data_IF_901633486757
#
_entry.id   IF_901633486757
#
_cell.length_a   1.000
_cell.length_b   1.000
_cell.length_c   1.000
_cell.angle_alpha   90.00
_cell.angle_beta   90.00
_cell.angle_gamma   90.00
#
_symmetry.space_group_name_H-M   'P 1'
#
loop_
_entity.id
_entity.type
_entity.pdbx_description
1 polymer ?
#
# COMPACT_ATOMS: atom_id res chain seq x y z
N UNK A 1 24.14 1.25 10.73
CA UNK A 1 23.45 0.60 10.19
C UNK A 1 23.77 1.07 8.58
N UNK A 2 23.84 0.15 7.49
CA UNK A 2 24.72 0.07 6.49
C UNK A 2 23.50 0.51 5.48
N UNK A 3 23.14 1.79 5.26
CA UNK A 3 22.40 2.79 4.27
C UNK A 3 23.65 3.20 3.47
N UNK A 4 22.94 2.42 1.91
CA UNK A 4 23.73 2.87 0.84
C UNK A 4 23.52 4.68 0.87
N UNK A 5 24.75 5.89 0.97
CA UNK A 5 23.92 6.85 0.75
C UNK A 5 23.58 7.72 -0.59
N UNK A 6 23.66 6.77 -1.84
CA UNK A 6 23.36 7.19 -3.14
C UNK A 6 21.80 6.86 -2.99
N UNK A 7 21.29 6.65 -2.49
CA UNK A 7 19.85 5.91 -2.33
C UNK A 7 19.05 6.34 -2.05
N UNK A 8 17.65 7.12 -2.69
CA UNK A 8 17.03 8.62 -2.20
C UNK A 8 16.68 7.50 -0.89
N UNK A 9 16.23 6.26 -0.41
CA UNK A 9 16.46 6.10 0.86
C UNK A 9 17.13 6.56 2.31
N UNK A 10 18.17 6.93 2.04
CA UNK A 10 18.94 7.26 3.01
C UNK A 10 18.97 8.86 3.01
N UNK A 11 18.62 9.90 2.13
CA UNK A 11 17.86 11.21 2.55
C UNK A 11 16.48 11.12 3.07
N UNK A 12 15.59 10.68 2.76
CA UNK A 12 14.83 10.26 3.55
C UNK A 12 14.58 9.78 4.99
N UNK A 13 15.72 8.72 5.59
CA UNK A 13 15.98 8.03 6.53
C UNK A 13 16.46 9.05 7.34
N UNK A 14 17.84 10.04 7.31
CA UNK A 14 18.39 11.09 7.93
C UNK A 14 17.43 12.81 8.37
N UNK A 15 16.31 12.39 7.01
CA UNK A 15 15.04 13.30 7.22
C UNK A 15 14.08 12.90 8.46
N UNK A 16 13.96 11.42 8.32
CA UNK A 16 12.87 11.02 9.71
C UNK A 16 13.93 11.03 10.80
N UNK A 17 15.08 10.67 11.23
CA UNK A 17 15.88 10.70 12.25
C UNK A 17 15.84 11.87 12.76
N UNK A 18 16.07 13.26 11.66
CA UNK A 18 16.07 14.46 12.67
C UNK A 18 14.80 14.91 12.49
N UNK A 19 13.91 14.84 11.93
CA UNK A 19 12.56 15.37 11.72
C UNK A 19 11.47 14.92 13.36
N UNK A 20 11.89 13.76 14.00
CA UNK A 20 10.96 13.02 15.20
C UNK A 20 11.92 13.09 16.52
N UNK A 21 11.20 13.21 17.53
CA UNK A 21 11.75 12.65 18.82
C UNK A 21 12.09 11.51 18.95
N UNK A 22 12.54 11.07 19.97
CA UNK A 22 13.27 9.58 20.14
C UNK A 22 11.32 9.20 20.91
N UNK A 23 10.85 9.51 21.54
CA UNK A 23 9.34 9.58 21.83
C UNK A 23 8.25 9.01 20.84
N UNK A 24 8.56 9.85 19.96
CA UNK A 24 7.77 9.81 18.75
C UNK A 24 8.01 8.21 17.81
N UNK A 25 9.32 7.94 17.69
CA UNK A 25 9.87 6.72 17.31
C UNK A 25 9.73 5.50 18.09
N UNK A 26 9.60 5.53 19.60
CA UNK A 26 9.32 4.71 20.50
C UNK A 26 7.74 4.45 19.88
N UNK A 27 6.75 5.53 19.87
CA UNK A 27 5.64 5.28 20.05
C UNK A 27 4.79 4.33 18.61
N UNK A 28 6.14 4.46 17.83
CA UNK A 28 5.85 3.83 16.17
C UNK A 28 5.91 2.96 16.13
N UNK A 29 7.16 2.38 17.10
CA UNK A 29 7.42 0.79 17.27
C UNK A 29 6.44 0.02 18.01
N UNK A 30 5.95 1.30 19.21
CA UNK A 30 5.05 0.21 19.64
C UNK A 30 3.62 0.12 18.95
N UNK A 31 3.31 0.47 18.06
CA UNK A 31 2.22 0.71 17.18
C UNK A 31 2.48 -0.67 16.45
N UNK A 32 3.49 -1.11 15.50
CA UNK A 32 4.09 -1.94 14.77
C UNK A 32 4.23 -3.31 15.70
N UNK A 33 4.44 -3.27 16.74
CA UNK A 33 4.22 -4.46 18.11
C UNK A 33 3.15 -4.75 18.15
N UNK A 34 1.67 -3.90 18.62
CA UNK A 34 0.65 -4.30 18.23
C UNK A 34 0.41 -5.25 17.22
N UNK A 35 1.05 -5.07 16.05
CA UNK A 35 0.73 -5.46 15.32
C UNK A 35 1.33 -6.79 14.55
N UNK A 36 2.25 -7.06 15.98
CA UNK A 36 2.79 -8.47 15.72
C UNK A 36 4.64 -8.42 14.97
N UNK A 37 4.71 -7.24 15.15
CA UNK A 37 6.00 -6.70 14.67
C UNK A 37 6.86 -6.92 15.89
N UNK A 38 8.06 -7.53 15.60
CA UNK A 38 9.40 -7.28 16.65
C UNK A 38 10.05 -5.83 16.38
N UNK A 39 10.99 -4.99 17.66
CA UNK A 39 11.49 -4.22 17.16
C UNK A 39 12.82 -4.43 16.39
N UNK A 40 13.25 -5.30 15.91
CA UNK A 40 13.76 -6.21 14.89
C UNK A 40 13.90 -5.71 13.69
N UNK A 41 12.10 -6.15 13.06
CA UNK A 41 11.61 -6.21 11.95
C UNK A 41 11.26 -5.05 11.65
N UNK A 42 10.85 -3.96 12.86
CA UNK A 42 10.55 -2.97 12.63
C UNK A 42 11.67 -1.55 12.05
N UNK A 43 13.17 -1.94 12.63
CA UNK A 43 13.89 -1.39 12.41
C UNK A 43 14.36 -1.53 11.33
N UNK A 44 14.53 -3.30 10.82
CA UNK A 44 14.64 -3.57 9.16
C UNK A 44 13.73 -2.88 8.19
N UNK A 45 11.96 -3.16 8.53
CA UNK A 45 11.89 -2.37 7.51
C UNK A 45 11.71 -1.13 7.35
N UNK A 46 12.08 0.11 8.47
CA UNK A 46 13.24 1.47 8.37
C UNK A 46 13.80 1.60 7.38
N UNK A 47 14.99 0.66 7.73
CA UNK A 47 15.97 0.61 6.43
C UNK A 47 16.22 0.10 5.26
N UNK A 48 14.82 -0.43 5.33
CA UNK A 48 14.54 -1.24 3.71
C UNK A 48 13.36 0.20 2.95
N UNK A 49 12.66 0.75 3.73
CA UNK A 49 11.86 2.01 3.09
C UNK A 49 11.26 2.57 4.65
N UNK A 50 12.47 3.84 5.05
CA UNK A 50 11.96 4.72 5.98
C UNK A 50 10.83 5.33 6.16
N UNK A 51 9.59 5.96 4.56
CA UNK A 51 8.19 6.36 4.64
C UNK A 51 7.44 5.69 5.64
N UNK A 52 7.65 4.03 5.62
CA UNK A 52 7.09 3.17 7.10
C UNK A 52 6.70 4.31 8.42
N UNK A 53 8.13 5.02 8.48
CA UNK A 53 8.23 5.64 9.91
C UNK A 53 7.76 6.67 10.13
N UNK A 54 7.53 7.42 8.34
CA UNK A 54 7.23 8.95 7.96
C UNK A 54 5.75 8.86 8.21
N UNK A 55 4.82 7.97 7.74
CA UNK A 55 3.72 7.98 7.92
C UNK A 55 3.06 8.56 9.29
N UNK A 56 1.96 9.16 9.74
CA UNK A 56 1.23 9.40 10.79
C UNK A 56 0.81 8.38 11.37
N UNK A 57 0.86 8.16 13.20
CA UNK A 57 0.56 7.03 13.56
C UNK A 57 -0.97 6.26 13.41
N UNK A 58 -1.80 7.49 13.03
CA UNK A 58 -2.93 7.81 12.21
C UNK A 58 -3.00 6.71 11.47
N UNK A 59 -2.73 6.97 9.92
CA UNK A 59 -2.31 6.25 8.64
C UNK A 59 -1.58 4.68 8.91
N UNK A 60 -0.56 4.78 10.16
CA UNK A 60 0.21 3.35 9.59
C UNK A 60 -1.12 1.94 10.91
N UNK A 61 -1.82 2.85 11.77
CA UNK A 61 -2.96 2.21 12.59
C UNK A 61 -4.16 1.42 10.90
N UNK A 62 -4.85 2.79 10.38
CA UNK A 62 -5.60 2.47 9.48
C UNK A 62 -5.02 1.35 8.46
N UNK A 63 -3.50 1.42 8.24
CA UNK A 63 -3.33 0.69 6.87
C UNK A 63 -2.90 -0.62 7.23
N UNK A 64 -2.74 -1.11 8.56
CA UNK A 64 -2.52 -2.35 9.49
C UNK A 64 -3.91 -3.09 9.09
N UNK A 65 -4.80 -2.31 9.96
CA UNK A 65 -6.00 -2.72 10.07
C UNK A 65 -6.79 -3.18 8.64
N UNK A 66 -6.34 -2.80 7.35
CA UNK A 66 -6.96 -2.81 6.19
C UNK A 66 -6.22 -3.95 5.86
N UNK A 67 -4.88 -3.95 5.49
CA UNK A 67 -3.84 -5.43 4.93
C UNK A 67 -3.98 -6.29 6.08
N UNK A 68 -4.13 -6.51 7.13
CA UNK A 68 -4.31 -7.52 8.25
C UNK A 68 -5.95 -8.30 8.45
N UNK A 69 -6.51 -7.06 9.13
CA UNK A 69 -8.08 -7.60 9.14
C UNK A 69 -8.90 -7.37 8.30
N UNK A 70 -8.78 -6.64 6.79
CA UNK A 70 -9.76 -6.71 5.88
C UNK A 70 -9.31 -7.58 4.61
N UNK A 71 -8.17 -7.73 4.71
CA UNK A 71 -7.19 -8.69 3.27
C UNK A 71 -6.95 -10.08 3.74
N UNK A 72 -7.00 -10.08 5.01
CA UNK A 72 -6.23 -11.07 5.68
C UNK A 72 -4.81 -11.48 5.16
N UNK A 73 -4.16 -10.19 4.84
CA UNK A 73 -2.79 -10.80 4.79
C UNK A 73 -2.02 -10.49 5.91
N UNK A 74 -1.12 -11.81 6.48
CA UNK A 74 0.04 -11.93 7.43
C UNK A 74 1.10 -10.82 7.74
N UNK A 75 1.16 -10.50 9.35
CA UNK A 75 1.68 -9.12 9.41
C UNK A 75 3.40 -9.15 9.18
N UNK A 76 3.52 -10.68 9.03
CA UNK A 76 5.29 -10.17 8.92
C UNK A 76 5.69 -10.30 7.44
N UNK A 77 4.54 -10.58 6.32
CA UNK A 77 4.53 -10.19 4.90
C UNK A 77 4.39 -8.45 4.71
N UNK A 78 3.98 -7.86 5.14
CA UNK A 78 3.76 -6.45 5.18
C UNK A 78 5.11 -5.63 5.97
N UNK A 79 5.93 -6.66 7.36
CA UNK A 79 7.05 -6.07 7.60
C UNK A 79 8.33 -6.05 6.60
N UNK A 80 7.99 -7.28 5.70
CA UNK A 80 8.95 -7.43 4.62
C UNK A 80 8.43 -6.60 3.44
N UNK A 81 7.61 -5.53 3.41
CA UNK A 81 6.78 -4.97 2.08
C UNK A 81 6.92 -3.99 2.63
N UNK A 82 7.47 -2.97 3.67
CA UNK A 82 7.08 -1.56 4.08
C UNK A 82 6.86 -0.64 3.36
N UNK A 83 7.14 -0.56 1.61
CA UNK A 83 6.52 0.05 0.99
C UNK A 83 5.30 0.45 0.42
N UNK A 84 4.36 -0.40 1.06
CA UNK A 84 2.90 -0.77 0.94
C UNK A 84 2.48 0.72 2.37
N UNK A 85 3.15 0.46 3.34
CA UNK A 85 2.21 1.43 4.33
C UNK A 85 2.66 2.87 3.79
N UNK A 86 3.50 3.42 2.34
CA UNK A 86 3.75 4.59 2.33
C UNK A 86 2.66 4.95 1.32
N UNK A 87 1.87 4.33 1.00
CA UNK A 87 0.82 4.42 -0.23
C UNK A 87 -0.20 4.72 0.39
N UNK A 88 -1.45 5.44 -1.01
CA UNK A 88 -2.21 6.09 -0.42
C UNK A 88 -3.50 4.89 -0.42
N UNK A 89 -3.74 4.77 1.45
CA UNK A 89 -4.90 4.26 1.51
C UNK A 89 -6.31 4.12 0.99
N UNK A 90 -6.73 5.72 0.56
CA UNK A 90 -8.05 5.68 0.18
C UNK A 90 -8.08 6.18 -1.74
N UNK A 91 -7.12 6.68 -2.18
CA UNK A 91 -6.88 6.76 -3.40
C UNK A 91 -6.36 5.42 -4.35
N UNK A 92 -5.67 4.87 -3.55
CA UNK A 92 -4.90 3.79 -4.42
C UNK A 92 -5.17 1.93 -3.45
N UNK A 93 -4.77 1.83 -2.56
CA UNK A 93 -4.90 0.99 -2.08
C UNK A 93 -6.13 0.15 -1.80
N UNK A 94 -7.13 1.03 -1.49
CA UNK A 94 -8.84 0.66 -1.29
C UNK A 94 -9.53 -0.06 -2.43
N UNK A 95 -9.35 1.12 -3.43
CA UNK A 95 -9.98 0.58 -5.03
C UNK A 95 -9.77 -0.48 -5.36
N UNK A 96 -7.85 -0.52 -5.44
CA UNK A 96 -7.16 -1.95 -6.49
C UNK A 96 -7.31 -3.14 -5.40
N UNK A 97 -7.31 -3.19 -4.28
CA UNK A 97 -7.74 -4.13 -3.27
C UNK A 97 -9.10 -4.93 -3.25
N UNK A 98 -10.13 -3.67 -3.63
CA UNK A 98 -11.55 -4.39 -3.63
C UNK A 98 -11.53 -5.17 -5.23
N UNK A 99 -10.93 -4.21 -6.08
CA UNK A 99 -10.69 -5.27 -7.34
C UNK A 99 -10.56 -6.69 -7.34
N UNK A 100 -9.09 -6.71 -6.73
CA UNK A 100 -8.16 -8.00 -6.13
C UNK A 100 -8.81 -9.24 -5.75
N UNK A 101 -9.68 -8.53 -4.19
CA UNK A 101 -10.67 -9.36 -3.71
C UNK A 101 -12.06 -9.32 -4.38
N UNK A 102 -12.69 -8.63 -5.47
CA UNK A 102 -13.54 -9.74 -6.41
C UNK A 102 -12.92 -10.45 -7.50
N UNK A 103 -12.39 -10.13 -8.18
CA UNK A 103 -11.27 -11.05 -8.71
C UNK A 103 -10.93 -12.40 -8.33
N UNK A 104 -10.86 -12.63 -6.95
CA UNK A 104 -10.43 -13.73 -5.85
C UNK A 104 -11.41 -14.60 -5.77
N UNK A 105 -12.41 -13.70 -5.32
CA UNK A 105 -14.31 -14.57 -5.21
C UNK A 105 -14.76 -14.78 -6.19
N UNK A 106 -14.19 -14.86 -7.12
CA UNK A 106 -14.96 -15.27 -9.09
C UNK A 106 -13.82 -16.29 -9.07
N UNK A 107 -12.81 -16.39 -8.95
CA UNK A 107 -11.49 -17.04 -9.11
C UNK A 107 -11.28 -17.02 -10.36
N UNK A 108 -11.26 -15.80 -10.80
CA UNK A 108 -10.95 -15.24 -12.56
C UNK A 108 -8.93 -15.21 -12.22
N UNK A 109 -8.72 -15.06 -11.47
CA UNK A 109 -6.88 -14.77 -10.84
C UNK A 109 -6.93 -15.79 -9.58
N UNK A 110 -5.39 -16.21 -9.54
CA UNK A 110 -5.12 -16.69 -8.59
C UNK A 110 -4.80 -15.88 -7.27
N UNK A 111 -5.13 -16.28 -6.07
CA UNK A 111 -4.14 -15.24 -5.22
C UNK A 111 -2.87 -14.92 -5.02
N UNK A 112 -2.73 -13.99 -5.25
CA UNK A 112 -1.49 -13.25 -5.57
C UNK A 112 -0.59 -12.18 -4.41
N UNK A 113 0.18 -12.08 -4.50
CA UNK A 113 1.20 -11.11 -3.81
C UNK A 113 0.52 -9.53 -4.39
N UNK A 114 -0.01 -8.77 -2.75
CA UNK A 114 -0.60 -7.78 -2.82
C UNK A 114 0.42 -6.70 -3.58
N UNK A 115 1.88 -6.69 -3.45
CA UNK A 115 2.57 -5.75 -3.46
C UNK A 115 2.90 -5.03 -5.12
N UNK A 116 2.71 -6.54 -5.91
CA UNK A 116 2.72 -5.76 -7.44
C UNK A 116 1.41 -5.40 -8.39
N UNK A 117 0.61 -5.76 -7.60
CA UNK A 117 -0.56 -4.70 -8.16
C UNK A 117 -0.65 -3.66 -7.77
N UNK A 118 -0.10 -3.12 -6.35
CA UNK A 118 -1.00 -1.75 -5.69
C UNK A 118 0.77 -0.85 -6.01
N UNK A 119 1.94 -1.95 -6.67
CA UNK A 119 3.20 -0.20 -6.92
C UNK A 119 3.11 0.10 -8.36
N UNK A 120 2.53 -1.02 -9.63
CA UNK A 120 2.09 -0.59 -10.92
C UNK A 120 1.85 0.56 -11.32
N UNK A 121 1.66 0.95 -12.48
CA UNK A 121 0.78 2.17 -13.08
C UNK A 121 -0.41 2.12 -12.92
N UNK A 122 -0.99 3.03 -12.80
CA UNK A 122 -2.64 2.91 -13.21
C UNK A 122 -3.18 2.22 -14.42
N UNK A 123 -2.85 2.86 -15.51
CA UNK A 123 -2.55 2.24 -16.93
C UNK A 123 -2.55 0.39 -16.55
N UNK A 124 -1.22 0.16 -16.56
CA UNK A 124 -0.99 -1.29 -15.98
C UNK A 124 -1.45 -2.10 -15.10
N UNK A 125 -2.77 -1.34 -14.18
CA UNK A 125 -3.53 -1.86 -13.07
C UNK A 125 -4.70 -2.49 -14.00
N UNK A 126 -5.29 -1.09 -14.88
CA UNK A 126 -6.71 -1.13 -15.39
C UNK A 126 -6.55 -2.54 -16.56
N UNK A 127 -5.67 -2.35 -17.27
CA UNK A 127 -5.05 -3.31 -18.70
C UNK A 127 -5.24 -4.74 -18.06
N UNK A 128 -4.58 -4.82 -16.82
CA UNK A 128 -4.31 -6.54 -16.07
C UNK A 128 -5.61 -6.60 -15.10
N UNK A 129 -6.13 -6.18 -14.13
CA UNK A 129 -7.27 -6.44 -13.28
C UNK A 129 -8.37 -5.69 -12.96
N UNK A 130 -8.66 -5.11 -14.72
CA UNK A 130 -9.72 -4.46 -14.98
C UNK A 130 -10.61 -5.01 -16.62
N UNK A 131 -10.00 -4.37 -17.68
CA UNK A 131 -10.50 -4.23 -18.91
C UNK A 131 -10.45 -5.85 -18.85
N UNK A 132 -9.65 -6.81 -18.80
CA UNK A 132 -9.58 -8.38 -19.09
C UNK A 132 -11.31 -9.15 -18.05
N UNK A 133 -11.55 -7.95 -17.65
CA UNK A 133 -12.77 -8.62 -16.99
C UNK A 133 -13.93 -8.05 -17.16
N UNK A 134 -14.09 -7.59 -18.14
CA UNK A 134 -15.02 -6.23 -18.66
C UNK A 134 -16.80 -6.81 -18.87
N UNK A 135 -16.56 -8.26 -19.61
CA UNK A 135 -17.73 -9.22 -19.83
C UNK A 135 -18.50 -10.15 -18.50
N UNK A 136 -17.06 -10.41 -17.72
CA UNK A 136 -17.55 -11.19 -16.59
C UNK A 136 -17.96 -10.28 -15.11
N UNK A 137 -17.45 -8.70 -14.92
CA UNK A 137 -18.10 -8.03 -14.83
C UNK A 137 -17.86 -6.34 -14.87
N UNK A 138 -18.89 -6.24 -15.31
CA UNK A 138 -19.28 -5.00 -16.12
C UNK A 138 -19.17 -3.79 -15.23
N UNK A 139 -19.64 -3.81 -13.82
CA UNK A 139 -19.53 -2.94 -12.57
C UNK A 139 -18.59 -2.63 -11.97
N UNK A 140 -17.37 -3.65 -12.58
CA UNK A 140 -15.86 -3.77 -12.00
C UNK A 140 -15.08 -2.00 -11.93
N UNK A 141 -15.17 -1.61 -13.45
CA UNK A 141 -15.25 -0.32 -13.74
C UNK A 141 -15.22 0.20 -12.56
N UNK A 142 -16.72 0.51 -12.70
CA UNK A 142 -17.68 1.73 -12.07
C UNK A 142 -17.10 1.56 -10.56
N UNK A 143 -16.92 0.90 -10.34
CA UNK A 143 -16.80 0.10 -8.67
C UNK A 143 -15.00 1.12 -8.38
N UNK A 144 -14.42 0.32 -9.77
CA UNK A 144 -12.88 1.18 -9.08
C UNK A 144 -12.53 2.73 -9.07
N UNK A 145 -13.49 3.06 -10.49
CA UNK A 145 -13.69 4.58 -10.46
C UNK A 145 -14.28 5.74 -9.12
N UNK A 146 -15.37 4.97 -8.78
CA UNK A 146 -16.22 5.62 -7.28
C UNK A 146 -15.14 5.40 -6.42
N UNK A 147 -14.40 4.48 -6.20
CA UNK A 147 -13.42 4.65 -5.01
C UNK A 147 -12.20 4.93 -5.00
N UNK A 148 -11.73 5.40 -6.27
CA UNK A 148 -10.60 6.20 -6.29
C UNK A 148 -10.64 7.36 -6.72
N UNK A 149 -11.80 8.26 -6.40
CA UNK A 149 -11.91 9.61 -6.93
C UNK A 149 -11.38 10.04 -8.38
N UNK A 150 -11.14 9.19 -8.94
CA UNK A 150 -10.64 9.70 -10.51
C UNK A 150 -11.67 10.07 -11.40
N UNK A 151 -11.71 11.35 -12.31
CA UNK A 151 -12.52 11.44 -13.32
C UNK A 151 -12.64 10.34 -13.89
N UNK A 152 -13.73 9.89 -14.83
CA UNK A 152 -14.24 8.94 -15.50
C UNK A 152 -13.67 8.88 -16.74
N UNK A 153 -13.19 7.78 -16.96
CA UNK A 153 -12.53 7.65 -18.51
C UNK A 153 -13.38 8.32 -19.27
N UNK A 154 -14.24 8.26 -19.63
CA UNK A 154 -15.06 9.04 -20.25
C UNK A 154 -14.51 10.58 -20.51
N UNK A 155 -14.13 11.08 -19.34
CA UNK A 155 -14.28 12.57 -19.37
C UNK A 155 -12.32 12.74 -19.70
N UNK A 156 -11.96 11.31 -19.81
CA UNK A 156 -9.95 11.83 -20.49
C UNK A 156 -10.25 11.91 -21.70
N UNK A 157 -10.65 10.94 -23.05
CA UNK A 157 -11.33 10.56 -24.03
C UNK A 157 -11.56 12.40 -24.60
N UNK A 158 -12.02 13.31 -23.82
CA UNK A 158 -12.32 14.89 -24.38
C UNK A 158 -11.70 15.93 -24.59
N UNK A 159 -10.44 15.30 -24.37
CA UNK A 159 -9.44 16.92 -24.21
C UNK A 159 -8.68 16.76 -25.99
N UNK A 160 -9.09 17.50 -26.48
CA UNK A 160 -8.50 18.00 -27.87
C UNK A 160 -8.36 19.34 -27.74
#
# INVERSE_FOLDING_TARGET
MGLNPLVLNFVVAIHAIRGFSKSTWEKKIDIYKKWGWSKEESIMAFGKHPWCMMASEKKIMAMMDFYINKMGQDSSYIAQSPVLLSLSLEKRVMPRCSVLKFLWSKRLIRPANLLWPLLISEERFLCKFVTPYEEEAPHLLKLYQQKSNLPRYEDMEKGD
#
